data_IF_193794181409
#
_entry.id   IF_193794181409
#
_cell.length_a   1.000
_cell.length_b   1.000
_cell.length_c   1.000
_cell.angle_alpha   90.00
_cell.angle_beta   90.00
_cell.angle_gamma   90.00
#
_symmetry.space_group_name_H-M   'P 1'
#
loop_
_entity.id
_entity.type
_entity.pdbx_description
1 polymer ?
#
# COMPACT_ATOMS: atom_id res chain seq x y z
N UNK A 1 -19.93 -18.59 -4.14
CA UNK A 1 -20.08 -18.09 -5.25
C UNK A 1 -18.40 -17.99 -5.16
N UNK A 2 -17.52 -18.76 -5.92
CA UNK A 2 -16.00 -18.78 -5.79
C UNK A 2 -15.11 -18.05 -6.01
N UNK A 3 -14.31 -18.26 -4.91
CA UNK A 3 -13.61 -17.75 -4.18
C UNK A 3 -12.38 -17.14 -5.89
N UNK A 4 -12.52 -15.67 -6.21
CA UNK A 4 -11.25 -15.43 -6.98
C UNK A 4 -10.43 -15.17 -5.76
N UNK A 5 -9.18 -16.22 -5.84
CA UNK A 5 -8.41 -16.61 -5.03
C UNK A 5 -7.48 -15.57 -5.26
N UNK A 6 -6.99 -14.17 -5.29
CA UNK A 6 -5.97 -13.86 -5.46
C UNK A 6 -4.56 -14.49 -4.41
N UNK A 7 -3.98 -15.13 -5.86
CA UNK A 7 -2.90 -15.65 -4.37
C UNK A 7 -1.68 -14.23 -4.51
N UNK A 8 -1.63 -14.46 -3.21
CA UNK A 8 -0.42 -13.31 -2.96
C UNK A 8 -1.00 -12.30 -1.34
N UNK A 9 -0.09 -11.91 -0.30
CA UNK A 9 -0.83 -11.13 0.51
C UNK A 9 -0.34 -9.89 0.66
N UNK A 10 0.59 -9.52 -1.02
CA UNK A 10 0.97 -7.93 -0.62
C UNK A 10 0.25 -6.96 -1.93
N UNK A 11 0.80 -5.88 -0.96
CA UNK A 11 0.15 -4.60 -2.22
C UNK A 11 1.48 -3.53 -2.16
N UNK A 12 2.71 -3.52 -3.04
CA UNK A 12 2.90 -2.87 -3.44
C UNK A 12 2.69 -1.80 -4.36
N UNK A 13 3.28 -0.78 -3.97
CA UNK A 13 3.03 0.56 -4.82
C UNK A 13 3.99 1.64 -5.42
N UNK A 14 3.69 2.06 -6.66
CA UNK A 14 5.02 2.57 -7.29
C UNK A 14 4.52 3.56 -7.97
N UNK A 15 4.75 5.00 -7.69
CA UNK A 15 3.85 5.99 -8.85
C UNK A 15 2.68 5.88 -8.86
N UNK A 16 1.86 5.67 -7.26
CA UNK A 16 0.45 5.53 -7.37
C UNK A 16 -0.42 4.31 -8.08
N UNK A 17 0.23 3.30 -8.44
CA UNK A 17 0.33 2.34 -9.38
C UNK A 17 0.16 0.72 -8.23
N UNK A 18 -0.56 -0.04 -8.20
CA UNK A 18 -0.27 -1.22 -7.93
C UNK A 18 0.13 -1.81 -8.47
N UNK A 19 1.56 -2.70 -8.09
CA UNK A 19 2.66 -3.65 -8.90
C UNK A 19 1.60 -5.21 -8.75
N UNK A 20 1.82 -5.44 -9.85
CA UNK A 20 0.83 -6.98 -9.70
C UNK A 20 1.95 -7.63 -10.53
N UNK A 21 2.04 -9.21 -10.21
CA UNK A 21 2.67 -10.54 -10.86
C UNK A 21 1.93 -10.55 -12.56
N UNK A 22 0.88 -10.42 -12.45
CA UNK A 22 -0.04 -10.91 -13.89
C UNK A 22 -1.60 -9.89 -13.78
N UNK A 23 -1.83 -9.71 -14.78
CA UNK A 23 -3.12 -8.97 -15.15
C UNK A 23 -3.80 -10.24 -15.31
N UNK A 24 -3.42 -11.30 -15.98
CA UNK A 24 -4.41 -12.38 -16.68
C UNK A 24 -4.03 -13.76 -16.04
N UNK A 25 -4.40 -14.68 -15.18
CA UNK A 25 -5.04 -13.75 -13.90
C UNK A 25 -4.58 -12.92 -13.20
N UNK A 26 -5.03 -12.47 -12.66
CA UNK A 26 -4.51 -11.15 -11.55
C UNK A 26 -3.79 -12.05 -10.64
N UNK A 27 -2.82 -11.87 -10.28
CA UNK A 27 -1.90 -12.42 -9.28
C UNK A 27 -1.11 -11.21 -8.49
N UNK A 28 -1.37 -11.08 -7.22
CA UNK A 28 -0.25 -10.13 -6.54
C UNK A 28 0.79 -10.85 -6.04
N UNK A 29 1.84 -9.82 -5.34
CA UNK A 29 3.03 -10.30 -5.32
C UNK A 29 2.84 -11.02 -3.78
N UNK A 30 3.41 -12.35 -3.50
CA UNK A 30 3.57 -13.40 -2.55
C UNK A 30 3.95 -12.56 -1.05
N UNK A 31 3.66 -13.29 -0.18
CA UNK A 31 4.81 -12.40 1.04
C UNK A 31 5.90 -12.33 0.58
N UNK A 32 6.48 -13.26 0.65
CA UNK A 32 8.48 -13.53 0.31
C UNK A 32 8.81 -12.52 -0.52
N UNK A 33 7.75 -12.09 -1.90
CA UNK A 33 8.56 -11.60 -2.70
C UNK A 33 8.19 -10.34 -2.42
N UNK A 34 6.97 -9.36 -1.69
CA UNK A 34 6.92 -8.12 -1.27
C UNK A 34 8.13 -7.75 0.05
N UNK A 35 8.14 -9.02 0.69
CA UNK A 35 8.99 -8.89 1.62
C UNK A 35 10.50 -8.74 1.41
N UNK A 36 10.46 -8.72 0.83
CA UNK A 36 11.95 -8.50 -0.36
C UNK A 36 12.79 -7.28 -0.45
N UNK A 37 11.13 -6.65 -0.55
CA UNK A 37 11.70 -4.91 -0.44
C UNK A 37 11.68 -3.86 0.86
N UNK A 38 11.21 -4.78 2.04
CA UNK A 38 11.14 -4.48 2.95
C UNK A 38 11.80 -3.06 3.72
N UNK A 39 13.48 -3.34 3.01
CA UNK A 39 14.61 -2.77 3.50
C UNK A 39 14.16 -1.21 2.82
N UNK A 40 13.55 -0.75 1.39
CA UNK A 40 13.72 0.09 0.51
C UNK A 40 12.38 1.22 0.71
N UNK A 41 11.68 -0.01 1.13
CA UNK A 41 9.90 0.83 1.41
C UNK A 41 9.77 2.35 2.24
N UNK A 42 9.78 3.24 1.01
CA UNK A 42 9.74 5.12 2.17
C UNK A 42 8.42 4.64 3.36
N UNK A 43 7.46 3.89 2.74
CA UNK A 43 6.56 3.97 3.93
C UNK A 43 5.66 2.54 3.76
N UNK A 44 5.74 1.83 4.78
CA UNK A 44 5.00 0.24 4.94
C UNK A 44 3.66 -0.06 5.73
N UNK A 45 2.94 -0.36 5.53
CA UNK A 45 2.42 -1.52 7.00
C UNK A 45 1.11 -2.64 6.65
N UNK A 46 -0.33 -2.50 7.82
CA UNK A 46 -0.59 -3.71 6.98
C UNK A 46 -1.84 -3.44 7.25
N UNK A 47 -2.72 -4.19 6.56
CA UNK A 47 -4.14 -3.67 6.53
C UNK A 47 -4.77 -4.79 8.00
N UNK A 48 -6.00 -4.54 8.27
CA UNK A 48 -6.67 -5.68 9.48
C UNK A 48 -7.49 -6.65 8.75
N UNK A 49 -7.67 -7.70 9.45
CA UNK A 49 -8.13 -9.44 9.28
C UNK A 49 -9.48 -8.67 7.95
N UNK A 50 -10.44 -8.04 8.34
CA UNK A 50 -11.37 -7.35 7.72
C UNK A 50 -11.38 -6.90 6.69
N UNK A 51 -9.95 -6.45 6.05
CA UNK A 51 -9.43 -5.96 4.83
C UNK A 51 -8.64 -6.75 4.31
N UNK A 52 -8.59 -7.86 4.66
CA UNK A 52 -7.80 -9.34 3.85
C UNK A 52 -6.37 -9.07 4.39
N UNK A 53 -6.09 -8.35 5.53
CA UNK A 53 -4.72 -8.71 5.75
C UNK A 53 -3.16 -8.59 4.95
N UNK A 54 -3.79 -8.18 4.01
CA UNK A 54 -2.59 -7.27 3.62
C UNK A 54 -0.94 -6.54 3.98
N UNK A 55 -0.39 -6.94 3.77
CA UNK A 55 0.85 -6.46 4.14
C UNK A 55 0.74 -5.18 2.79
N UNK A 56 1.45 -3.94 2.98
CA UNK A 56 1.35 -2.76 2.01
C UNK A 56 2.66 -1.87 1.89
N UNK A 57 3.13 -1.62 0.82
CA UNK A 57 4.51 -0.79 1.11
C UNK A 57 4.89 -0.45 -0.58
N UNK A 58 5.39 1.25 -0.04
CA UNK A 58 5.16 2.00 -1.44
C UNK A 58 7.08 1.76 -1.64
N UNK A 59 7.38 1.64 -3.13
CA UNK A 59 8.60 1.47 -3.63
C UNK A 59 8.85 2.92 -3.85
N UNK A 60 10.15 3.39 -3.62
CA UNK A 60 11.06 4.96 -4.14
C UNK A 60 10.25 4.86 -5.80
N UNK A 61 9.99 6.14 -6.08
CA UNK A 61 9.34 6.69 -7.21
C UNK A 61 10.57 7.22 -8.04
N UNK A 62 11.92 7.31 -7.64
CA UNK A 62 13.25 7.73 -8.14
C UNK A 62 13.72 6.30 -8.60
N UNK A 63 13.47 5.14 -8.66
CA UNK A 63 14.11 3.48 -9.41
C UNK A 63 12.77 3.39 -9.96
N UNK A 64 13.35 2.53 -11.14
CA UNK A 64 12.33 1.90 -12.24
C UNK A 64 11.79 0.72 -11.13
N UNK A 65 10.46 0.33 -11.15
CA UNK A 65 9.28 -0.69 -10.90
C UNK A 65 10.57 -2.28 -10.90
N UNK A 66 10.33 -3.00 -10.03
CA UNK A 66 11.26 -3.84 -9.88
C UNK A 66 10.83 -4.89 -11.19
N UNK A 67 11.61 -5.82 -11.67
CA UNK A 67 11.65 -6.79 -12.92
C UNK A 67 10.49 -7.82 -12.63
N UNK A 68 9.14 -8.19 -13.30
CA UNK A 68 8.26 -9.05 -13.24
C UNK A 68 7.68 -8.82 -12.83
N UNK A 69 7.34 -7.54 -12.24
CA UNK A 69 5.81 -6.67 -11.92
C UNK A 69 5.54 -5.64 -12.91
N UNK A 70 3.84 -5.69 -12.92
CA UNK A 70 3.16 -4.93 -14.17
C UNK A 70 2.70 -3.51 -12.93
N UNK A 71 2.62 -2.26 -13.27
CA UNK A 71 1.85 -1.20 -13.01
C UNK A 71 0.58 -1.58 -13.59
N UNK A 72 -0.53 -1.67 -12.00
CA UNK A 72 -2.02 -1.18 -12.53
C UNK A 72 -2.83 -0.42 -11.21
N UNK A 73 -3.43 0.22 -12.12
CA UNK A 73 -4.49 1.36 -11.64
C UNK A 73 -5.11 0.83 -10.86
N UNK A 74 -5.66 1.54 -9.54
CA UNK A 74 -6.73 1.32 -8.54
C UNK A 74 -8.02 1.07 -9.61
N UNK A 75 -8.84 1.55 -10.54
CA UNK A 75 -9.80 1.48 -11.25
C UNK A 75 -9.50 -0.04 -12.23
N UNK A 76 -8.53 -0.10 -13.02
CA UNK A 76 -8.31 -1.36 -13.59
C UNK A 76 -7.87 -2.61 -12.72
N UNK A 77 -7.47 -2.41 -11.30
CA UNK A 77 -7.64 -3.51 -10.45
C UNK A 77 -8.57 -3.96 -9.79
N UNK A 78 -9.63 -3.52 -9.80
CA UNK A 78 -11.15 -3.09 -9.87
C UNK A 78 -11.92 -4.12 -11.20
N UNK A 79 -11.45 -3.81 -11.82
CA UNK A 79 -11.85 -4.27 -13.37
C UNK A 79 -11.21 -6.04 -13.21
N UNK A 80 -10.15 -5.74 -12.64
CA UNK A 80 -9.61 -7.64 -12.93
C UNK A 80 -9.63 -8.20 -11.89
N UNK A 81 -10.01 -8.00 -10.50
CA UNK A 81 -9.45 -8.51 -9.41
C UNK A 81 -10.85 -8.39 -8.80
N UNK A 82 -12.18 -7.55 -8.96
CA UNK A 82 -13.43 -6.97 -8.26
C UNK A 82 -13.34 -6.63 -6.93
N UNK A 83 -14.41 -6.50 -5.88
CA UNK A 83 -14.37 -5.24 -5.03
C UNK A 83 -13.90 -5.61 -4.10
N UNK A 84 -13.11 -6.67 -3.53
CA UNK A 84 -12.74 -7.03 -2.20
C UNK A 84 -11.53 -6.66 -2.09
N UNK A 85 -10.16 -6.93 -3.27
CA UNK A 85 -9.15 -6.61 -3.77
C UNK A 85 -9.03 -4.70 -4.02
N UNK A 86 -10.34 -4.47 -4.34
CA UNK A 86 -10.31 -3.11 -4.69
C UNK A 86 -10.31 -2.31 -3.47
N UNK A 87 -10.86 -2.97 -2.39
CA UNK A 87 -11.08 -1.84 -1.64
C UNK A 87 -10.48 -1.99 0.14
N UNK A 88 -9.20 -2.71 -0.76
CA UNK A 88 -7.90 -2.91 0.51
C UNK A 88 -7.02 -2.53 -0.33
N UNK A 89 -6.59 -2.74 -1.66
CA UNK A 89 -5.99 -1.86 -1.98
C UNK A 89 -5.99 -0.66 -2.09
N UNK A 90 -7.51 0.23 -2.26
CA UNK A 90 -7.90 1.67 -2.23
C UNK A 90 -7.45 2.60 -0.90
N UNK A 91 -7.64 1.45 0.57
CA UNK A 91 -7.47 1.47 1.72
C UNK A 91 -6.10 1.53 2.10
N UNK A 92 -5.21 0.84 1.40
CA UNK A 92 -3.99 0.84 1.78
C UNK A 92 -3.45 1.96 1.04
N UNK A 93 -3.53 2.56 -0.36
CA UNK A 93 -2.96 3.65 -0.55
C UNK A 93 -3.23 4.71 -0.38
N UNK A 94 -4.98 4.94 0.21
CA UNK A 94 -4.81 5.93 1.09
C UNK A 94 -4.16 6.21 2.68
N UNK A 95 -3.56 4.84 2.93
CA UNK A 95 -2.76 5.43 4.40
C UNK A 95 -1.53 5.78 4.09
N UNK A 96 -0.91 5.02 2.84
CA UNK A 96 0.41 5.71 2.04
C UNK A 96 0.08 6.88 1.69
N UNK A 97 -0.73 7.63 1.31
CA UNK A 97 -0.92 8.63 1.15
C UNK A 97 -1.07 9.30 1.75
N UNK A 98 -1.08 9.02 2.88
CA UNK A 98 -1.61 9.91 3.97
C UNK A 98 -0.62 10.09 4.91
N UNK A 99 0.86 9.46 4.48
CA UNK A 99 2.08 9.14 5.47
C UNK A 99 2.88 10.00 4.41
N UNK A 100 2.53 10.19 2.86
CA UNK A 100 3.44 10.92 2.65
C UNK A 100 2.89 12.07 2.83
N UNK A 101 1.84 12.73 2.74
CA UNK A 101 1.61 13.80 2.67
C UNK A 101 1.02 14.58 4.17
N UNK A 102 0.86 14.12 5.02
CA UNK A 102 0.75 14.59 6.36
C UNK A 102 2.12 14.50 7.37
N UNK A 103 3.17 14.60 6.91
CA UNK A 103 4.33 14.65 7.58
C UNK A 103 4.46 16.09 8.42
N UNK A 104 4.00 16.91 7.94
CA UNK A 104 4.49 18.51 8.77
C UNK A 104 2.72 18.74 9.52
N UNK A 105 3.07 19.64 10.99
CA UNK A 105 1.93 19.56 11.42
C UNK A 105 1.28 21.23 10.42
N UNK A 106 -0.22 20.80 9.93
CA UNK A 106 -0.95 22.24 9.02
C UNK A 106 -1.38 23.33 10.22
N UNK A 107 -0.77 23.06 12.01
CA UNK A 107 -0.61 24.42 12.46
C UNK A 107 0.24 25.38 12.31
N UNK A 108 1.40 24.59 12.79
CA UNK A 108 2.69 25.31 12.79
C UNK A 108 4.64 24.76 12.45
N UNK A 109 3.92 24.05 10.90
CA UNK A 109 4.81 23.36 10.48
C UNK A 109 5.73 22.30 10.99
N UNK A 110 5.63 21.59 11.90
CA UNK A 110 6.27 21.07 12.79
C UNK A 110 6.43 19.82 12.61
N UNK A 111 7.52 18.57 11.88
CA UNK A 111 7.32 17.29 11.99
C UNK A 111 6.55 17.06 13.05
N UNK A 112 5.58 16.15 12.09
CA UNK A 112 4.92 15.37 12.98
C UNK A 112 5.53 13.80 13.79
N UNK A 113 5.21 13.04 14.74
CA UNK A 113 4.99 12.15 15.10
C UNK A 113 4.35 10.93 15.23
N UNK A 114 4.36 9.34 14.77
CA UNK A 114 3.36 8.78 15.04
C UNK A 114 2.60 8.66 16.34
N UNK A 115 1.58 8.77 16.88
CA UNK A 115 0.93 8.63 17.71
C UNK A 115 1.08 7.32 18.17
N UNK A 116 0.90 7.57 19.35
CA UNK A 116 0.79 5.69 20.34
C UNK A 116 -0.14 4.86 19.81
N UNK A 117 -1.06 5.26 19.83
CA UNK A 117 -2.46 4.52 19.71
C UNK A 117 -2.96 4.29 17.58
N UNK A 118 -1.93 4.47 16.97
CA UNK A 118 -2.31 3.92 15.83
C UNK A 118 -1.86 4.59 14.75
N UNK A 119 -2.89 4.41 13.64
CA UNK A 119 -2.49 5.35 12.36
C UNK A 119 -2.09 6.83 12.24
N UNK A 120 -2.73 7.33 13.92
CA UNK A 120 -2.46 8.79 13.24
C UNK A 120 -0.86 9.44 13.49
N UNK A 121 -0.70 10.77 13.34
CA UNK A 121 0.24 11.23 13.41
C UNK A 121 -0.39 13.16 14.70
N UNK A 122 0.98 13.11 15.88
CA UNK A 122 0.59 13.93 16.86
C UNK A 122 2.05 14.76 16.21
N UNK A 123 1.39 16.35 16.39
CA UNK A 123 2.47 17.34 16.57
C UNK A 123 2.65 17.57 17.65
N UNK A 124 4.20 17.15 18.27
CA UNK A 124 4.94 17.40 19.87
C UNK A 124 4.99 18.73 20.42
N UNK A 125 4.92 19.96 19.43
CA UNK A 125 4.29 21.30 19.71
C UNK A 125 3.09 21.83 19.91
N UNK A 126 1.92 21.27 19.18
CA UNK A 126 0.86 21.92 19.41
C UNK A 126 -0.37 20.68 20.30
N UNK A 127 0.02 19.82 20.49
CA UNK A 127 -0.25 18.75 21.71
C UNK A 127 -0.62 19.02 22.64
#
# INVERSE_FOLDING_TARGET
>A
MDLCSTQGAWLLFHNDMVLVKSKEPLTLPSEDEGAAFTDKLLHRGALSPARGAYSWGEYPADEPAPQGFEPVGLRELWALGGDSIFHSAGTAFQMMDWRRNCRYCPRCATLMQPAEEGRAYACPQCA
#
